data_IF_167270937445
#
_entry.id   IF_167270937445
#
_cell.length_a   1.000
_cell.length_b   1.000
_cell.length_c   1.000
_cell.angle_alpha   90.00
_cell.angle_beta   90.00
_cell.angle_gamma   90.00
#
_symmetry.space_group_name_H-M   'P 1'
#
loop_
_entity.id
_entity.type
_entity.pdbx_description
1 polymer ?
#
# COMPACT_ATOMS: atom_id res chain seq x y z
N UNK A 1 8.76 -0.02 -65.98
CA UNK A 1 7.95 0.22 -65.42
C UNK A 1 8.99 0.40 -64.20
N UNK A 2 9.76 1.08 -63.42
CA UNK A 2 10.92 0.65 -62.54
C UNK A 2 10.67 0.73 -61.52
N UNK A 3 10.73 -0.55 -60.26
CA UNK A 3 10.72 -0.75 -59.01
C UNK A 3 11.83 0.35 -58.85
N UNK A 4 11.68 0.63 -57.95
CA UNK A 4 12.39 1.80 -56.75
C UNK A 4 13.00 0.98 -55.60
N UNK A 5 14.01 0.53 -55.59
CA UNK A 5 14.71 0.06 -54.24
C UNK A 5 14.28 1.16 -53.12
N UNK A 6 14.02 0.81 -52.12
CA UNK A 6 13.85 1.44 -51.08
C UNK A 6 14.99 1.27 -49.87
N UNK A 7 15.63 2.43 -49.47
CA UNK A 7 16.91 1.32 -48.78
C UNK A 7 16.31 0.53 -47.35
N UNK A 8 17.15 -0.15 -47.13
CA UNK A 8 16.86 -1.44 -45.73
C UNK A 8 17.16 -0.31 -44.90
N UNK A 9 16.21 0.50 -43.62
CA UNK A 9 17.11 0.77 -42.84
C UNK A 9 17.55 -0.10 -42.17
N UNK A 10 18.64 -0.13 -41.61
CA UNK A 10 18.91 -0.95 -40.49
C UNK A 10 18.01 -0.73 -39.59
N UNK A 11 17.66 -1.81 -38.90
CA UNK A 11 16.89 -1.56 -37.83
C UNK A 11 18.30 -1.78 -36.10
N UNK A 12 18.30 -0.68 -35.61
CA UNK A 12 19.55 -0.96 -34.55
C UNK A 12 19.48 -2.71 -33.48
N UNK A 13 20.31 -2.69 -33.26
CA UNK A 13 20.27 -3.89 -32.67
C UNK A 13 19.52 -3.73 -31.11
N UNK A 14 18.38 -4.04 -30.98
CA UNK A 14 17.74 -4.13 -29.72
C UNK A 14 18.58 -4.85 -28.64
N UNK A 15 19.43 -3.52 -27.96
CA UNK A 15 19.83 -3.78 -26.84
C UNK A 15 19.63 -4.47 -25.72
N UNK A 16 19.52 -5.43 -25.66
CA UNK A 16 18.83 -6.10 -24.43
C UNK A 16 19.59 -5.45 -22.93
N UNK A 17 18.67 -4.47 -22.47
CA UNK A 17 18.94 -3.93 -21.33
C UNK A 17 18.48 -4.86 -20.46
N UNK A 18 19.43 -5.43 -19.71
CA UNK A 18 18.78 -7.00 -18.55
C UNK A 18 17.90 -5.68 -17.56
N UNK A 19 16.93 -6.27 -17.12
CA UNK A 19 15.82 -5.36 -16.17
C UNK A 19 16.71 -6.20 -14.79
N UNK A 20 17.10 -4.30 -14.43
CA UNK A 20 17.43 -4.25 -12.78
C UNK A 20 16.59 -4.84 -11.88
N UNK A 21 16.87 -5.98 -11.33
CA UNK A 21 16.28 -6.98 -10.33
C UNK A 21 16.53 -6.35 -9.32
N UNK A 22 14.34 -6.47 -8.45
CA UNK A 22 14.96 -5.60 -6.88
C UNK A 22 15.78 -6.16 -5.87
N UNK A 23 16.62 -7.08 -6.24
CA UNK A 23 17.49 -7.69 -5.25
C UNK A 23 19.09 -6.58 -5.63
N UNK A 24 19.10 -6.31 -6.92
CA UNK A 24 20.54 -5.58 -7.34
C UNK A 24 20.27 -4.43 -7.06
N UNK A 25 18.63 -3.63 -7.48
CA UNK A 25 18.57 -2.46 -6.80
C UNK A 25 18.76 -2.16 -5.16
N UNK A 26 18.58 -3.47 -4.43
CA UNK A 26 18.33 -3.46 -2.95
C UNK A 26 19.91 -2.94 -2.38
N UNK A 27 20.88 -3.73 -2.63
CA UNK A 27 22.17 -3.57 -2.97
C UNK A 27 22.83 -2.33 -3.21
N UNK A 28 22.57 -1.93 -4.59
CA UNK A 28 23.30 -0.57 -5.21
C UNK A 28 22.17 0.46 -4.28
N UNK A 29 21.51 0.27 -3.74
CA UNK A 29 20.31 1.74 -3.05
C UNK A 29 21.40 1.49 -1.28
N UNK A 30 21.62 0.30 -1.09
CA UNK A 30 22.74 0.22 0.33
C UNK A 30 23.41 1.19 1.10
N UNK A 31 24.33 1.39 0.02
CA UNK A 31 25.58 2.36 -0.08
C UNK A 31 25.19 4.46 0.19
N UNK A 32 24.09 4.19 -0.27
CA UNK A 32 23.61 5.83 0.11
C UNK A 32 22.73 5.52 1.69
N UNK A 33 22.63 4.52 2.10
CA UNK A 33 22.01 4.52 3.07
C UNK A 33 23.35 4.21 4.94
N UNK A 34 23.75 5.03 5.45
CA UNK A 34 24.75 4.71 6.67
C UNK A 34 24.28 4.20 7.51
N UNK A 35 23.10 3.55 7.71
CA UNK A 35 22.77 2.41 8.52
C UNK A 35 21.90 1.40 8.39
N UNK A 36 22.37 0.90 6.71
CA UNK A 36 21.66 -0.50 5.87
C UNK A 36 22.97 -1.79 6.24
N UNK A 37 22.66 -2.30 7.44
CA UNK A 37 23.12 -3.21 7.66
C UNK A 37 23.39 -4.89 7.05
N UNK A 38 22.26 -4.37 5.87
CA UNK A 38 21.60 -5.67 5.71
C UNK A 38 20.59 -6.55 5.80
N UNK A 39 20.40 -6.57 7.22
CA UNK A 39 18.90 -6.88 7.89
C UNK A 39 17.83 -6.44 7.27
N UNK A 40 17.77 -4.94 6.69
CA UNK A 40 16.65 -4.53 6.12
C UNK A 40 16.59 -5.33 4.99
N UNK A 41 17.41 -5.25 4.17
CA UNK A 41 17.42 -5.59 2.98
C UNK A 41 17.22 -7.06 2.49
N UNK A 42 17.38 -8.03 3.97
CA UNK A 42 17.09 -9.96 4.03
C UNK A 42 15.25 -9.38 4.59
N UNK A 43 14.73 -8.56 5.28
CA UNK A 43 13.30 -7.81 5.60
C UNK A 43 12.91 -8.06 3.91
N UNK A 44 13.22 -6.78 3.61
CA UNK A 44 12.90 -6.87 2.00
C UNK A 44 12.65 -8.42 1.48
N UNK A 45 13.47 -8.93 1.21
CA UNK A 45 13.82 -10.52 0.61
C UNK A 45 12.69 -11.41 1.19
N UNK A 46 12.64 -11.25 2.91
CA UNK A 46 11.58 -12.27 2.79
C UNK A 46 10.19 -11.85 2.51
N UNK A 47 10.02 -9.99 2.57
CA UNK A 47 8.75 -9.94 2.03
C UNK A 47 8.33 -9.79 0.46
N UNK A 48 9.00 -10.11 -0.14
CA UNK A 48 9.07 -10.49 -1.63
C UNK A 48 9.21 -11.85 -1.90
N UNK A 49 9.51 -12.72 -1.23
CA UNK A 49 9.56 -14.06 -1.30
C UNK A 49 7.87 -14.40 -0.89
N UNK A 50 7.30 -13.71 0.09
CA UNK A 50 5.99 -14.10 0.37
C UNK A 50 4.93 -14.13 -0.40
N UNK A 51 5.17 -12.48 -0.82
CA UNK A 51 4.66 -11.68 -2.00
C UNK A 51 4.37 -12.90 -3.18
N UNK A 52 5.22 -13.31 -3.59
CA UNK A 52 5.27 -14.31 -4.60
C UNK A 52 4.62 -15.52 -4.70
N UNK A 53 4.38 -15.99 -3.30
CA UNK A 53 4.06 -16.97 -2.87
C UNK A 53 2.36 -16.97 -2.82
N UNK A 54 1.62 -15.88 -1.74
CA UNK A 54 0.83 -15.29 -2.58
C UNK A 54 0.08 -14.97 -3.69
N UNK A 55 0.78 -14.11 -4.26
CA UNK A 55 0.71 -14.24 -5.46
C UNK A 55 0.38 -15.64 -6.88
N UNK A 56 1.36 -16.85 -6.44
CA UNK A 56 0.89 -18.01 -7.22
C UNK A 56 -0.56 -18.51 -6.72
N UNK A 57 -1.06 -18.12 -4.95
CA UNK A 57 -2.34 -18.71 -5.01
C UNK A 57 -3.28 -17.54 -5.35
N UNK A 58 -3.13 -16.35 -4.96
CA UNK A 58 -4.16 -15.78 -5.95
C UNK A 58 -4.67 -16.12 -7.09
N UNK A 59 -3.26 -16.79 -8.09
CA UNK A 59 -3.51 -16.79 -9.23
C UNK A 59 -4.18 -18.15 -9.70
N UNK A 60 -4.24 -18.88 -8.85
CA UNK A 60 -5.10 -20.27 -8.63
C UNK A 60 -6.67 -20.09 -8.09
N UNK A 61 -7.10 -19.38 -8.25
CA UNK A 61 -8.56 -18.61 -7.42
C UNK A 61 -9.08 -19.15 -8.45
N UNK A 62 -10.29 -19.97 -8.12
CA UNK A 62 -11.20 -20.56 -8.57
C UNK A 62 -10.99 -22.25 -9.29
N UNK A 63 -9.36 -22.17 -9.30
CA UNK A 63 -8.83 -23.69 -9.59
C UNK A 63 -8.56 -24.65 -8.36
N UNK A 64 -8.14 -24.06 -7.12
CA UNK A 64 -7.97 -24.71 -6.00
C UNK A 64 -8.94 -24.37 -5.31
N UNK A 65 -9.21 -25.08 -4.11
CA UNK A 65 -9.88 -24.75 -2.55
C UNK A 65 -9.72 -23.65 -1.78
N UNK A 66 -9.30 -22.55 -2.42
CA UNK A 66 -8.95 -21.11 -1.84
C UNK A 66 -9.61 -20.17 -2.30
N UNK A 67 -10.79 -19.91 -2.42
CA UNK A 67 -12.02 -19.44 -2.64
C UNK A 67 -13.12 -19.51 -1.43
N UNK A 68 -13.96 -18.54 -0.78
CA UNK A 68 -14.29 -19.05 -0.36
C UNK A 68 -14.97 -18.57 1.48
N UNK A 69 -15.29 -17.71 1.90
CA UNK A 69 -15.47 -17.43 3.20
C UNK A 69 -14.96 -19.00 4.35
N UNK A 70 -14.34 -18.72 5.58
CA UNK A 70 -14.13 -19.60 6.28
C UNK A 70 -15.62 -20.22 7.01
N UNK A 71 -16.54 -19.05 6.95
CA UNK A 71 -17.81 -18.90 8.01
C UNK A 71 -16.85 -18.54 9.19
N UNK A 72 -16.11 -18.06 9.74
CA UNK A 72 -15.62 -17.42 10.96
C UNK A 72 -15.69 -15.68 10.29
N UNK A 73 -15.72 -15.06 11.62
CA UNK A 73 -15.44 -13.34 11.62
C UNK A 73 -13.69 -13.62 12.14
N UNK A 74 -13.29 -12.38 11.36
CA UNK A 74 -11.89 -12.16 11.93
C UNK A 74 -12.21 -10.76 13.17
N UNK A 75 -11.28 -10.97 13.89
CA UNK A 75 -11.63 -9.59 14.96
C UNK A 75 -11.65 -8.19 15.08
N UNK A 76 -12.52 -7.91 13.75
CA UNK A 76 -12.83 -6.87 13.28
C UNK A 76 -14.12 -6.82 12.85
N UNK A 77 -15.01 -8.68 12.72
CA UNK A 77 -16.71 -8.75 12.79
C UNK A 77 -16.03 -8.43 11.23
N UNK A 78 -15.35 -8.74 10.30
CA UNK A 78 -15.28 -8.86 9.23
C UNK A 78 -15.38 -10.37 8.42
N UNK A 79 -16.34 -10.78 7.32
CA UNK A 79 -16.23 -12.86 6.94
C UNK A 79 -14.67 -12.67 6.32
N UNK A 80 -13.63 -13.67 7.48
CA UNK A 80 -12.48 -13.97 6.94
C UNK A 80 -12.20 -14.70 5.86
N UNK A 81 -11.87 -14.66 4.67
CA UNK A 81 -12.15 -15.39 3.25
C UNK A 81 -10.25 -16.26 4.11
N UNK A 82 -10.52 -17.49 3.00
CA UNK A 82 -9.41 -18.30 3.28
C UNK A 82 -8.13 -17.89 2.80
N UNK A 83 -8.17 -17.17 1.81
CA UNK A 83 -7.18 -16.63 1.21
C UNK A 83 -6.69 -15.57 2.27
N UNK A 84 -7.04 -14.77 3.13
CA UNK A 84 -6.78 -14.05 4.69
C UNK A 84 -5.85 -14.96 5.11
N UNK A 85 -6.05 -15.87 5.61
CA UNK A 85 -5.32 -16.65 6.26
C UNK A 85 -3.78 -17.19 5.90
N UNK A 86 -4.28 -17.98 4.53
CA UNK A 86 -2.94 -18.11 3.72
C UNK A 86 -2.03 -17.31 3.82
N UNK A 87 -2.61 -15.75 3.32
CA UNK A 87 -1.38 -14.70 3.09
C UNK A 87 -0.87 -14.68 4.25
N UNK A 88 -1.68 -14.01 5.38
CA UNK A 88 -0.91 -14.13 6.88
C UNK A 88 -0.62 -15.20 7.51
N UNK A 89 -0.55 -16.65 7.31
CA UNK A 89 0.22 -17.16 7.91
C UNK A 89 1.63 -17.42 6.68
N UNK A 90 1.53 -17.36 5.37
CA UNK A 90 2.81 -16.76 4.91
C UNK A 90 3.80 -16.04 5.01
N UNK A 91 3.03 -14.22 5.25
CA UNK A 91 3.94 -13.42 5.58
C UNK A 91 4.40 -13.64 7.33
N UNK A 92 3.51 -14.37 7.93
CA UNK A 92 4.17 -14.23 9.16
C UNK A 92 5.31 -15.50 9.18
N UNK A 93 5.30 -16.52 8.58
CA UNK A 93 6.13 -17.89 8.29
C UNK A 93 7.44 -16.98 7.85
N UNK A 94 7.28 -16.14 6.92
CA UNK A 94 8.08 -15.74 5.77
C UNK A 94 9.13 -14.44 7.06
N UNK A 95 8.33 -13.74 7.52
CA UNK A 95 9.12 -13.17 8.29
C UNK A 95 9.84 -13.37 9.93
N UNK A 96 9.42 -14.49 10.06
CA UNK A 96 10.12 -15.15 11.15
C UNK A 96 10.87 -15.66 10.81
N UNK A 97 11.26 -16.53 9.60
CA UNK A 97 12.12 -17.42 9.02
C UNK A 97 13.96 -17.01 8.92
N UNK A 98 13.77 -15.24 9.17
CA UNK A 98 15.27 -14.68 8.90
C UNK A 98 15.85 -13.86 9.80
N UNK A 99 15.63 -14.20 11.54
CA UNK A 99 15.79 -13.33 12.32
C UNK A 99 16.02 -11.90 12.70
N UNK A 100 15.33 -11.01 11.33
CA UNK A 100 15.53 -9.45 11.63
C UNK A 100 14.40 -8.71 12.39
N UNK A 101 13.14 -9.73 12.30
CA UNK A 101 11.75 -8.94 13.25
C UNK A 101 12.01 -9.83 14.30
N UNK A 102 11.34 -8.58 15.14
CA UNK A 102 10.92 -9.32 16.95
C UNK A 102 9.87 -9.26 17.01
N UNK A 103 8.72 -8.42 16.22
CA UNK A 103 7.44 -8.96 16.43
C UNK A 103 6.52 -8.26 14.95
N UNK A 104 5.44 -8.92 14.79
CA UNK A 104 4.76 -8.66 13.60
C UNK A 104 3.66 -8.05 14.52
N UNK A 105 2.40 -7.38 13.73
CA UNK A 105 1.20 -6.73 14.14
C UNK A 105 0.31 -6.68 13.06
N UNK A 106 0.00 -7.68 12.77
CA UNK A 106 -1.46 -7.83 11.37
C UNK A 106 -2.63 -7.44 11.57
N UNK A 107 -3.40 -6.52 10.71
CA UNK A 107 -4.85 -6.55 10.43
C UNK A 107 -5.59 -8.38 10.65
N UNK A 108 -5.14 -9.58 11.09
CA UNK A 108 -5.95 -10.17 10.93
C UNK A 108 -5.82 -11.35 12.08
N UNK A 109 -4.85 -10.41 13.34
CA UNK A 109 -4.76 -10.83 14.42
C UNK A 109 -5.19 -10.21 15.56
N UNK A 110 -5.66 -10.44 16.76
CA UNK A 110 -6.35 -9.80 17.83
C UNK A 110 -5.25 -9.22 18.31
N UNK A 111 -4.35 -9.24 18.32
CA UNK A 111 -2.99 -8.35 19.50
C UNK A 111 -1.60 -8.78 18.41
N UNK A 112 -0.65 -8.20 18.54
CA UNK A 112 0.84 -8.10 18.40
C UNK A 112 1.23 -9.98 18.49
N UNK A 113 2.30 -10.04 17.50
CA UNK A 113 2.77 -11.48 17.80
C UNK A 113 3.98 -11.43 18.02
N UNK A 114 4.95 -11.26 18.76
CA UNK A 114 6.39 -11.35 19.62
C UNK A 114 7.40 -12.69 19.25
N UNK A 115 8.27 -12.49 18.50
CA UNK A 115 8.92 -13.48 18.07
C UNK A 115 10.25 -13.77 19.66
N UNK A 116 10.31 -14.50 20.38
CA UNK A 116 10.59 -14.79 21.72
C UNK A 116 11.90 -15.73 21.23
N UNK A 117 12.31 -16.33 20.16
CA UNK A 117 13.40 -17.16 19.45
C UNK A 117 14.60 -16.51 20.47
N UNK A 118 15.79 -16.72 20.40
CA UNK A 118 17.80 -16.34 20.89
C UNK A 118 17.45 -15.49 19.10
N UNK A 119 17.08 -15.87 18.15
CA UNK A 119 17.76 -15.23 17.01
C UNK A 119 16.80 -13.82 16.99
N UNK A 120 15.63 -13.81 17.44
CA UNK A 120 14.60 -12.43 17.29
C UNK A 120 14.64 -11.67 18.65
N UNK A 121 15.36 -11.96 19.41
CA UNK A 121 15.74 -11.11 20.88
C UNK A 121 16.44 -9.64 20.78
N UNK A 122 17.20 -9.97 19.63
CA UNK A 122 18.09 -8.85 19.73
C UNK A 122 17.92 -7.89 18.21
N UNK A 123 16.61 -8.62 17.33
CA UNK A 123 15.86 -8.24 16.10
C UNK A 123 15.64 -6.66 16.74
N UNK A 124 16.04 -5.72 15.34
CA UNK A 124 15.85 -4.59 15.31
C UNK A 124 14.58 -4.07 14.78
N UNK A 125 13.84 -4.71 13.84
CA UNK A 125 12.43 -4.06 13.32
C UNK A 125 11.25 -4.90 14.29
N UNK A 126 10.61 -4.25 13.68
CA UNK A 126 9.02 -4.31 13.79
C UNK A 126 8.40 -4.57 12.42
N UNK A 127 7.61 -5.39 12.17
CA UNK A 127 6.48 -5.21 10.88
C UNK A 127 4.82 -5.17 10.94
N UNK A 128 4.47 -4.18 10.62
CA UNK A 128 2.87 -4.04 10.51
C UNK A 128 2.54 -3.96 9.32
N UNK A 129 1.43 -4.80 9.13
CA UNK A 129 0.68 -5.34 7.86
C UNK A 129 -0.86 -5.59 7.86
N UNK A 130 -1.12 -5.59 6.35
CA UNK A 130 -2.68 -5.69 6.10
C UNK A 130 -2.15 -7.22 4.89
N UNK A 131 -2.00 -8.50 5.02
CA UNK A 131 -1.82 -9.06 4.33
C UNK A 131 -2.52 -9.40 2.98
N UNK A 132 -3.86 -8.80 2.80
CA UNK A 132 -4.61 -8.94 2.12
C UNK A 132 -6.04 -7.79 1.84
N UNK A 133 -5.55 -6.77 1.55
CA UNK A 133 -6.77 -5.71 1.53
C UNK A 133 -6.96 -6.29 0.14
N UNK A 134 -8.67 -5.66 0.72
CA UNK A 134 -9.66 -6.32 -0.61
C UNK A 134 -9.99 -7.44 -0.97
N UNK A 135 -9.69 -8.44 0.28
CA UNK A 135 -9.92 -9.54 -0.05
C UNK A 135 -11.31 -10.24 -0.12
N UNK A 136 -12.86 -9.31 -0.32
CA UNK A 136 -14.03 -9.55 -0.69
C UNK A 136 -13.98 -9.82 -1.78
N UNK A 137 -12.62 -8.75 -2.87
CA UNK A 137 -12.69 -8.78 -4.21
C UNK A 137 -12.20 -10.03 -4.94
N UNK A 138 -11.95 -11.15 -3.86
CA UNK A 138 -11.20 -11.92 -4.41
C UNK A 138 -11.93 -13.69 -5.45
N UNK A 139 -13.71 -13.75 -4.87
CA UNK A 139 -14.59 -14.66 -5.59
C UNK A 139 -15.21 -13.74 -7.10
N UNK A 140 -14.87 -12.00 -7.15
CA UNK A 140 -14.99 -12.02 -8.19
C UNK A 140 -14.16 -11.12 -9.26
N UNK A 141 -12.97 -11.60 -8.89
CA UNK A 141 -11.40 -12.02 -9.62
C UNK A 141 -11.19 -9.91 -9.68
N UNK A 142 -11.53 -9.31 -9.07
CA UNK A 142 -10.95 -7.96 -8.92
C UNK A 142 -9.78 -8.00 -8.17
N UNK A 143 -8.71 -7.05 -8.63
CA UNK A 143 -7.48 -6.65 -8.12
C UNK A 143 -7.53 -6.76 -6.27
N UNK A 144 -6.41 -7.41 -5.63
CA UNK A 144 -6.70 -7.31 -4.11
C UNK A 144 -4.97 -6.90 -4.18
N UNK A 145 -4.51 -6.69 -2.38
CA UNK A 145 -3.14 -6.27 -2.27
C UNK A 145 -2.90 -6.33 -1.17
N UNK A 146 -1.96 -6.24 -0.47
CA UNK A 146 -0.88 -6.71 0.90
C UNK A 146 -0.02 -5.17 0.79
N UNK A 147 -0.46 -4.46 1.89
CA UNK A 147 0.20 -3.26 2.85
C UNK A 147 1.01 -3.61 3.55
N UNK A 148 2.28 -3.16 3.63
CA UNK A 148 3.26 -3.14 5.05
C UNK A 148 4.19 -2.30 5.10
N UNK A 149 4.56 -2.06 6.47
CA UNK A 149 5.45 -1.09 7.32
C UNK A 149 6.73 -1.42 8.29
N UNK A 150 7.36 -1.30 7.79
CA UNK A 150 8.71 -1.52 9.00
C UNK A 150 9.19 -0.19 9.57
N UNK A 151 9.21 -0.91 11.13
CA UNK A 151 10.02 0.42 12.18
C UNK A 151 10.65 -0.01 13.02
N UNK A 152 12.11 0.36 13.57
CA UNK A 152 12.69 0.06 14.69
C UNK A 152 11.60 -0.10 15.85
N UNK A 153 12.24 -1.23 16.27
CA UNK A 153 11.70 -1.17 17.77
C UNK A 153 12.06 -0.60 19.00
N UNK A 154 11.41 0.61 20.21
CA UNK A 154 12.07 1.43 21.00
C UNK A 154 12.12 0.52 22.25
N UNK A 155 11.68 -1.11 22.70
CA UNK A 155 12.36 -1.67 23.60
C UNK A 155 13.33 -2.23 23.36
N UNK A 156 14.16 -2.26 24.45
CA UNK A 156 15.85 -2.40 24.12
C UNK A 156 15.86 -4.12 23.57
N UNK A 157 17.32 -4.01 23.16
CA UNK A 157 17.37 -5.24 22.65
C UNK A 157 17.42 -6.34 23.53
N UNK A 158 17.21 -7.71 23.56
CA UNK A 158 17.21 -8.61 24.48
C UNK A 158 16.47 -8.54 25.48
N UNK A 159 15.24 -7.95 25.15
CA UNK A 159 13.79 -8.04 25.67
C UNK A 159 12.93 -7.79 24.99
N UNK A 160 11.49 -8.61 25.39
CA UNK A 160 10.17 -9.12 24.43
C UNK A 160 10.06 -7.62 24.38
N UNK A 161 8.99 -7.81 23.11
CA UNK A 161 8.83 -6.54 22.32
C UNK A 161 7.22 -6.07 23.25
N UNK A 162 6.76 -4.97 23.60
CA UNK A 162 5.35 -4.47 23.69
C UNK A 162 4.82 -4.12 23.20
N UNK A 163 3.19 -3.40 23.13
CA UNK A 163 2.74 -3.19 22.39
C UNK A 163 3.23 -1.23 21.97
N UNK A 164 3.98 -1.01 22.55
CA UNK A 164 4.76 0.63 22.95
C UNK A 164 5.51 0.29 21.31
N UNK A 165 6.11 -0.37 21.21
CA UNK A 165 7.31 -0.67 20.19
C UNK A 165 6.17 -0.62 18.49
N UNK A 166 4.73 -1.01 18.60
CA UNK A 166 3.86 -1.11 17.39
C UNK A 166 3.26 0.32 17.57
N UNK A 167 2.82 1.07 19.11
CA UNK A 167 2.39 1.86 18.56
C UNK A 167 3.08 3.36 18.45
N UNK A 168 3.70 3.45 17.16
CA UNK A 168 4.45 4.47 16.81
C UNK A 168 3.86 5.50 15.51
N UNK A 169 3.94 6.75 15.77
CA UNK A 169 3.62 7.45 14.83
C UNK A 169 3.78 6.63 13.17
N UNK A 170 2.84 7.29 12.24
CA UNK A 170 3.49 7.29 10.80
C UNK A 170 5.00 7.46 10.06
N UNK A 171 5.53 8.83 10.48
CA UNK A 171 6.47 9.19 10.43
C UNK A 171 7.63 8.29 10.78
N UNK A 172 7.60 7.59 12.23
CA UNK A 172 8.68 7.27 12.26
C UNK A 172 9.07 5.93 11.40
N UNK A 173 8.45 5.57 10.33
CA UNK A 173 8.41 4.23 9.61
C UNK A 173 10.07 4.46 8.68
N UNK A 174 10.64 3.49 8.37
CA UNK A 174 11.98 3.19 7.90
C UNK A 174 11.43 2.91 6.75
N UNK A 175 10.81 1.97 6.13
CA UNK A 175 10.48 1.82 5.17
C UNK A 175 8.81 1.27 5.22
N UNK A 176 7.59 1.66 3.93
CA UNK A 176 6.57 0.91 3.83
C UNK A 176 6.11 0.64 2.21
N UNK A 177 5.48 -0.26 1.82
CA UNK A 177 5.67 -0.79 0.32
C UNK A 177 3.77 -1.34 0.65
N UNK A 178 3.77 -1.69 -0.79
CA UNK A 178 1.83 -2.20 -1.37
C UNK A 178 3.13 -3.37 -2.37
N UNK A 179 1.74 -4.60 -2.25
CA UNK A 179 2.15 -5.44 -3.31
C UNK A 179 0.72 -5.08 -3.71
N UNK A 180 0.67 -4.99 -5.37
CA UNK A 180 -0.55 -4.94 -6.01
C UNK A 180 -1.00 -6.07 -7.15
N UNK A 181 -1.74 -6.59 -6.75
CA UNK A 181 -2.19 -8.38 -7.47
C UNK A 181 -3.21 -7.92 -8.70
N UNK A 182 -2.74 -7.39 -9.91
CA UNK A 182 -3.74 -7.11 -10.70
C UNK A 182 -3.53 -7.69 -12.08
N UNK A 183 -3.54 -6.77 -13.03
CA UNK A 183 -2.94 -7.74 -14.31
C UNK A 183 -1.32 -7.85 -14.99
N UNK A 184 -0.73 -6.91 -14.19
CA UNK A 184 0.25 -7.84 -13.57
C UNK A 184 0.69 -7.61 -12.02
N UNK A 185 1.79 -8.28 -11.70
CA UNK A 185 1.73 -8.40 -10.24
C UNK A 185 2.98 -7.40 -9.97
N UNK A 186 2.64 -5.93 -9.05
CA UNK A 186 3.72 -5.02 -9.00
C UNK A 186 3.97 -4.64 -7.22
N UNK A 187 5.56 -4.78 -6.75
CA UNK A 187 5.91 -4.42 -5.66
C UNK A 187 5.88 -2.30 -5.49
N UNK A 188 5.38 -1.96 -4.96
CA UNK A 188 5.85 -0.80 -4.59
C UNK A 188 6.83 -0.23 -3.22
N UNK A 189 7.40 0.23 -3.36
CA UNK A 189 8.23 0.37 -1.83
C UNK A 189 8.79 2.13 -1.85
N UNK A 190 9.43 2.52 -0.37
CA UNK A 190 10.55 3.54 -0.06
C UNK A 190 10.59 3.05 1.10
N UNK A 191 12.23 3.24 1.15
CA UNK A 191 13.19 3.31 2.32
C UNK A 191 13.00 5.01 2.91
N UNK A 192 12.06 5.91 2.63
CA UNK A 192 12.11 7.50 2.91
C UNK A 192 13.25 8.62 2.06
N UNK A 193 13.32 7.49 0.57
CA UNK A 193 13.88 8.41 -0.50
C UNK A 193 13.92 8.32 -2.03
N UNK A 194 12.53 8.61 -2.40
CA UNK A 194 11.34 8.29 -2.87
C UNK A 194 10.96 7.08 -2.99
N UNK A 195 9.87 6.69 -4.43
CA UNK A 195 9.47 5.66 -4.47
C UNK A 195 9.97 4.74 -5.68
N UNK A 196 10.01 3.48 -5.68
CA UNK A 196 10.32 2.91 -6.55
C UNK A 196 9.03 1.64 -6.98
N UNK A 197 9.15 1.16 -8.08
CA UNK A 197 7.90 0.44 -8.72
C UNK A 197 8.69 -1.38 -9.33
N UNK A 198 8.26 -2.22 -8.94
CA UNK A 198 8.74 -3.82 -9.79
C UNK A 198 7.90 -4.19 -10.00
N UNK A 199 8.18 -4.61 -11.40
CA UNK A 199 6.98 -5.69 -11.93
C UNK A 199 7.13 -6.95 -11.57
N UNK A 200 6.90 -7.70 -11.71
CA UNK A 200 6.91 -9.45 -10.99
C UNK A 200 7.03 -10.02 -12.65
N UNK A 201 7.86 -10.29 -12.95
CA UNK A 201 7.82 -11.23 -14.42
C UNK A 201 7.75 -12.86 -13.94
N UNK A 202 6.96 -13.07 -14.42
CA UNK A 202 6.46 -14.58 -13.98
C UNK A 202 7.52 -15.92 -15.04
N UNK A 203 7.63 -15.65 -15.90
CA UNK A 203 8.73 -16.29 -16.84
C UNK A 203 10.02 -16.79 -15.46
N UNK A 204 10.60 -16.02 -14.90
CA UNK A 204 11.44 -16.21 -14.10
C UNK A 204 11.56 -15.96 -12.59
N UNK A 205 10.43 -15.45 -12.46
CA UNK A 205 9.81 -15.43 -10.85
C UNK A 205 10.59 -14.28 -9.94
N UNK A 206 11.01 -13.19 -10.65
CA UNK A 206 11.75 -11.97 -10.67
C UNK A 206 11.05 -10.72 -10.09
N UNK A 207 10.97 -10.07 -9.17
CA UNK A 207 10.13 -8.68 -9.53
C UNK A 207 11.71 -7.77 -9.98
N UNK A 208 11.34 -6.48 -11.09
CA UNK A 208 12.40 -6.42 -11.81
C UNK A 208 11.71 -4.62 -11.79
N UNK A 209 12.95 -4.09 -11.81
CA UNK A 209 12.87 -1.89 -11.80
C UNK A 209 11.46 -2.08 -13.08
N UNK A 210 10.63 -1.47 -13.04
CA UNK A 210 9.54 -0.73 -13.98
C UNK A 210 9.31 0.42 -14.01
N UNK A 211 9.40 0.88 -12.85
CA UNK A 211 8.86 2.07 -11.84
C UNK A 211 9.93 2.99 -11.63
N UNK A 212 10.88 3.39 -11.71
CA UNK A 212 12.30 4.39 -10.95
C UNK A 212 11.96 5.56 -10.69
N UNK A 213 11.78 5.90 -9.39
CA UNK A 213 11.55 7.47 -9.19
C UNK A 213 9.98 7.94 -9.11
N UNK A 214 9.04 7.10 -8.87
CA UNK A 214 7.56 6.92 -8.72
C UNK A 214 7.07 8.97 -8.14
N UNK A 215 6.86 9.81 -9.10
CA UNK A 215 6.30 10.91 -8.65
C UNK A 215 4.90 10.39 -9.09
N UNK A 216 3.45 11.29 -7.66
CA UNK A 216 2.14 11.65 -8.26
C UNK A 216 2.30 12.86 -8.78
N UNK A 217 1.28 13.04 -9.74
CA UNK A 217 0.99 14.23 -10.27
C UNK A 217 0.84 15.34 -9.14
N UNK A 218 0.85 16.49 -9.42
CA UNK A 218 0.44 17.62 -8.53
C UNK A 218 -0.73 17.86 -8.50
N UNK A 219 -1.74 17.51 -10.04
CA UNK A 219 -3.19 17.26 -9.66
C UNK A 219 -3.55 16.25 -10.79
N UNK A 220 -4.72 16.11 -10.41
CA UNK A 220 -5.40 14.59 -11.39
C UNK A 220 -6.82 15.23 -11.71
N UNK A 221 -7.29 14.10 -12.44
CA UNK A 221 -8.62 13.78 -13.23
C UNK A 221 -9.65 12.95 -12.21
N UNK A 222 -9.31 12.25 -11.41
CA UNK A 222 -9.80 11.28 -10.86
C UNK A 222 -10.22 11.45 -9.49
N UNK A 223 -10.88 11.11 -9.30
CA UNK A 223 -11.57 10.74 -7.66
C UNK A 223 -12.33 9.51 -7.50
N UNK A 224 -11.75 9.22 -5.98
CA UNK A 224 -11.82 7.81 -5.66
C UNK A 224 -12.76 7.42 -4.18
N UNK A 225 -14.44 7.37 -4.52
CA UNK A 225 -14.91 6.88 -3.54
C UNK A 225 -15.98 6.28 -3.52
N UNK A 226 -16.79 5.56 -2.80
CA UNK A 226 -17.98 4.73 -2.69
C UNK A 226 -18.94 5.89 -2.38
N UNK A 227 -19.31 6.29 -3.52
CA UNK A 227 -20.83 7.34 -3.48
C UNK A 227 -22.08 6.67 -3.43
N UNK A 228 -22.10 5.16 -3.17
CA UNK A 228 -23.07 4.52 -2.69
C UNK A 228 -23.55 4.95 -1.25
N UNK A 229 -22.45 5.40 -0.47
CA UNK A 229 -22.67 5.84 1.02
C UNK A 229 -22.43 7.48 0.99
N UNK A 230 -23.21 8.27 -0.07
CA UNK A 230 -22.94 9.91 0.00
C UNK A 230 -24.17 10.05 1.14
N UNK A 231 -25.30 9.49 1.33
CA UNK A 231 -26.36 9.86 2.59
C UNK A 231 -25.80 10.13 3.47
N UNK A 232 -24.86 9.34 3.63
CA UNK A 232 -23.63 9.35 4.98
C UNK A 232 -23.05 10.08 5.07
N UNK A 233 -22.13 10.74 4.68
CA UNK A 233 -21.51 11.55 4.36
C UNK A 233 -21.30 12.98 4.63
N UNK A 234 -20.54 13.11 5.83
CA UNK A 234 -20.44 14.82 6.22
C UNK A 234 -20.55 16.03 4.66
N UNK A 235 -21.64 17.22 5.05
CA UNK A 235 -21.37 18.07 4.60
C UNK A 235 -20.63 18.49 3.50
N UNK A 236 -19.18 18.48 4.11
CA UNK A 236 -18.28 19.08 4.00
C UNK A 236 -17.67 18.13 2.08
N UNK A 237 -17.82 16.88 2.39
CA UNK A 237 -17.43 15.74 1.47
C UNK A 237 -18.57 15.66 0.61
N UNK A 238 -20.09 16.04 0.83
CA UNK A 238 -20.90 16.03 -0.45
C UNK A 238 -20.53 17.36 -1.45
N UNK A 239 -20.39 18.50 -0.47
CA UNK A 239 -19.40 19.38 -1.66
C UNK A 239 -18.55 19.36 -1.90
N UNK A 240 -17.66 18.89 -1.57
CA UNK A 240 -16.38 18.34 -2.40
C UNK A 240 -16.78 17.67 -3.66
N UNK A 241 -17.19 16.34 -3.58
CA UNK A 241 -17.80 15.43 -4.62
C UNK A 241 -18.85 16.61 -5.65
N UNK A 242 -19.61 17.29 -5.23
CA UNK A 242 -20.48 18.13 -5.79
C UNK A 242 -19.46 19.33 -7.05
N UNK A 243 -18.45 19.44 -6.55
CA UNK A 243 -17.04 20.58 -6.58
C UNK A 243 -16.84 19.73 -7.82
N UNK A 244 -16.36 18.11 -7.31
CA UNK A 244 -15.55 17.84 -8.54
C UNK A 244 -16.24 16.79 -9.87
N UNK A 245 -18.02 17.18 -9.90
CA UNK A 245 -19.08 16.81 -10.88
C UNK A 245 -19.38 18.02 -11.67
N UNK A 246 -18.94 19.00 -11.01
CA UNK A 246 -19.43 20.41 -11.69
C UNK A 246 -18.39 20.83 -12.99
N UNK A 247 -18.98 21.67 -14.09
CA UNK A 247 -18.18 21.77 -15.67
C UNK A 247 -17.44 23.55 -14.86
N UNK A 248 -16.08 22.80 -15.18
CA UNK A 248 -15.58 24.31 -14.96
C UNK A 248 -14.15 24.20 -15.80
N UNK A 249 -13.82 24.65 -17.42
CA UNK A 249 -13.22 24.58 -17.88
C UNK A 249 -11.42 24.96 -17.38
N UNK A 250 -11.69 26.16 -16.58
CA UNK A 250 -10.08 26.67 -16.08
C UNK A 250 -9.52 24.98 -15.24
N UNK A 251 -10.26 24.57 -14.89
CA UNK A 251 -9.50 23.64 -13.39
C UNK A 251 -10.26 22.07 -14.30
N UNK A 252 -10.53 21.86 -15.40
CA UNK A 252 -10.44 20.65 -15.79
C UNK A 252 -11.68 19.84 -15.61
N UNK A 253 -12.55 20.22 -15.14
CA UNK A 253 -13.64 19.55 -14.60
C UNK A 253 -14.74 19.27 -15.18
N UNK A 254 -15.57 18.40 -15.25
CA UNK A 254 -15.57 17.29 -14.02
C UNK A 254 -14.74 16.17 -13.85
N UNK A 255 -14.02 16.02 -12.90
CA UNK A 255 -13.04 14.77 -12.90
C UNK A 255 -14.07 13.82 -12.92
N UNK A 256 -13.28 12.94 -13.17
CA UNK A 256 -14.06 11.20 -12.92
C UNK A 256 -14.05 10.66 -12.33
N UNK A 257 -15.04 9.70 -11.99
CA UNK A 257 -15.00 9.19 -10.80
C UNK A 257 -14.50 7.85 -11.52
N UNK A 258 -13.87 7.13 -10.27
CA UNK A 258 -13.68 5.67 -10.37
C UNK A 258 -13.00 5.04 -9.39
N UNK A 259 -14.08 4.36 -8.86
CA UNK A 259 -13.39 3.39 -7.35
C UNK A 259 -13.95 2.33 -7.68
N UNK A 260 -12.86 1.19 -7.29
CA UNK A 260 -12.59 -0.40 -7.71
C UNK A 260 -13.03 -1.28 -6.54
N UNK A 261 -12.56 -0.63 -5.27
CA UNK A 261 -13.09 -1.08 -3.98
C UNK A 261 -12.05 -1.70 -3.30
N UNK A 262 -10.74 -1.75 -3.96
CA UNK A 262 -9.97 -2.24 -3.47
C UNK A 262 -9.07 -1.52 -3.47
N UNK A 263 -8.35 -1.21 -1.74
CA UNK A 263 -7.87 0.69 -1.55
C UNK A 263 -6.52 0.56 -2.53
N UNK A 264 -5.68 -0.68 -2.22
CA UNK A 264 -4.09 -0.81 -2.80
C UNK A 264 -4.47 -0.35 -4.71
N UNK A 265 -5.42 -1.12 -4.80
CA UNK A 265 -5.63 -0.46 -6.22
C UNK A 265 -6.11 0.74 -6.96
N UNK A 266 -6.96 1.22 -5.98
CA UNK A 266 -7.17 2.36 -6.42
C UNK A 266 -6.65 3.78 -6.02
N UNK A 267 -5.26 3.11 -4.65
CA UNK A 267 -4.23 4.32 -4.46
C UNK A 267 -3.09 3.95 -5.53
N UNK A 268 -2.97 2.64 -5.86
CA UNK A 268 -2.07 2.68 -7.03
C UNK A 268 -2.13 3.18 -8.34
N UNK A 269 -3.39 3.33 -9.07
CA UNK A 269 -3.96 3.98 -9.98
C UNK A 269 -3.44 5.60 -10.18
N UNK A 270 -4.13 6.27 -8.90
CA UNK A 270 -4.02 7.83 -8.30
C UNK A 270 -2.73 7.74 -8.49
N UNK A 271 -1.61 7.09 -7.42
CA UNK A 271 0.07 7.28 -7.79
C UNK A 271 0.46 7.53 -8.85
N UNK A 272 0.42 6.81 -10.05
CA UNK A 272 0.18 6.79 -11.52
C UNK A 272 -0.23 7.89 -11.81
N UNK A 273 -1.71 8.42 -12.37
CA UNK A 273 -1.95 8.93 -12.73
C UNK A 273 -2.26 10.25 -12.35
N UNK A 274 -2.44 10.74 -10.79
CA UNK A 274 -2.81 11.72 -10.47
C UNK A 274 -4.80 11.20 -10.20
N UNK A 275 -4.57 11.81 -8.81
CA UNK A 275 -6.19 11.68 -8.08
C UNK A 275 -6.30 11.87 -6.69
N UNK A 276 -7.34 11.71 -6.41
CA UNK A 276 -7.46 11.35 -4.91
C UNK A 276 -8.68 10.63 -4.43
N UNK A 277 -8.28 9.71 -3.44
CA UNK A 277 -8.53 8.63 -2.68
C UNK A 277 -9.51 8.95 -1.71
N UNK A 278 -10.54 8.71 -1.61
CA UNK A 278 -11.73 9.31 -0.21
C UNK A 278 -12.21 8.18 0.45
N UNK A 279 -11.82 7.69 1.99
CA UNK A 279 -12.78 7.51 2.65
C UNK A 279 -13.32 8.11 3.77
N UNK A 280 -14.31 8.73 3.95
CA UNK A 280 -14.49 9.81 4.65
C UNK A 280 -15.02 9.08 6.05
N UNK A 281 -15.29 10.12 6.92
CA UNK A 281 -16.40 9.47 8.54
C UNK A 281 -17.53 9.79 7.52
N UNK A 282 -18.48 9.07 8.29
CA UNK A 282 -19.95 9.24 8.06
C UNK A 282 -20.88 8.12 8.74
N UNK A 283 -22.38 8.36 8.92
CA UNK A 283 -23.45 8.05 10.15
C UNK A 283 -22.65 6.83 10.38
N UNK A 284 -22.52 5.51 9.44
CA UNK A 284 -22.34 4.14 9.27
C UNK A 284 -20.90 3.84 10.03
N UNK A 285 -19.62 4.98 9.94
CA UNK A 285 -18.27 4.58 10.41
C UNK A 285 -17.97 5.98 10.69
N UNK A 286 -18.73 6.20 11.96
CA UNK A 286 -17.76 7.61 12.97
C UNK A 286 -16.91 8.09 12.58
N UNK A 287 -15.35 6.71 13.17
CA UNK A 287 -14.03 7.16 13.41
C UNK A 287 -13.27 6.83 11.53
N UNK A 288 -14.09 6.68 10.73
CA UNK A 288 -13.66 6.15 9.34
C UNK A 288 -13.92 4.63 9.27
N UNK A 289 -13.04 4.00 8.30
CA UNK A 289 -13.38 2.38 8.31
C UNK A 289 -11.44 1.85 8.12
N UNK A 290 -10.90 2.34 7.74
CA UNK A 290 -9.52 2.18 7.72
C UNK A 290 -8.49 2.08 8.58
N UNK A 291 -7.91 1.38 8.38
CA UNK A 291 -6.86 1.15 9.62
C UNK A 291 -5.43 2.18 9.93
N UNK A 292 -5.34 2.54 10.82
CA UNK A 292 -4.43 3.34 10.80
C UNK A 292 -2.75 2.88 10.72
N UNK A 293 -2.22 2.17 11.37
CA UNK A 293 -1.50 1.38 11.46
C UNK A 293 -0.75 0.74 9.87
N UNK A 294 -1.93 -0.17 9.47
CA UNK A 294 -1.86 -1.53 8.86
C UNK A 294 -1.62 -0.76 7.39
N UNK A 295 -2.82 0.58 6.58
CA UNK A 295 -3.37 0.67 5.75
C UNK A 295 -2.63 2.43 5.54
N UNK A 296 -3.02 3.16 6.90
CA UNK A 296 -3.25 4.73 6.29
C UNK A 296 -1.57 4.95 6.64
N UNK A 297 -1.21 4.45 7.36
CA UNK A 297 0.09 5.41 7.89
C UNK A 297 1.35 4.55 6.58
N UNK A 298 1.21 2.96 6.21
CA UNK A 298 2.33 3.10 4.85
C UNK A 298 2.02 3.70 3.63
N UNK A 299 0.72 3.66 3.17
CA UNK A 299 0.06 4.50 2.12
C UNK A 299 0.62 5.86 2.39
N UNK A 300 0.16 6.54 3.45
CA UNK A 300 0.56 7.86 4.03
C UNK A 300 2.11 8.13 3.63
N UNK A 301 3.01 7.11 4.03
CA UNK A 301 4.23 7.23 3.78
C UNK A 301 5.20 7.43 2.48
N UNK A 302 4.35 6.51 1.63
CA UNK A 302 4.58 6.32 0.42
C UNK A 302 4.62 7.58 -0.54
N UNK A 303 2.97 8.04 -0.68
CA UNK A 303 2.47 9.06 -1.38
C UNK A 303 3.13 10.25 -1.13
N UNK A 304 3.60 10.30 0.25
CA UNK A 304 4.31 11.63 0.34
C UNK A 304 5.65 11.61 0.17
N UNK A 305 6.29 10.47 -0.05
CA UNK A 305 7.89 10.08 -1.11
C UNK A 305 7.34 10.77 -2.18
N UNK A 306 6.84 10.46 -2.74
CA UNK A 306 6.12 10.89 -4.68
C UNK A 306 5.55 11.85 -4.49
N UNK A 307 5.76 12.68 -3.11
CA UNK A 307 4.98 14.60 -3.37
C UNK A 307 3.67 14.86 -3.36
N UNK A 308 2.75 13.64 -2.61
CA UNK A 308 1.78 13.49 -2.83
C UNK A 308 1.08 13.91 -0.97
N UNK A 309 -0.31 14.16 -0.72
CA UNK A 309 -0.79 14.23 1.01
C UNK A 309 -1.60 13.21 0.99
N UNK A 310 -1.58 13.18 3.04
CA UNK A 310 -2.43 12.34 3.41
C UNK A 310 -3.19 12.98 4.38
N UNK A 311 -4.42 13.19 4.71
CA UNK A 311 -4.64 13.61 6.06
C UNK A 311 -6.27 12.89 6.49
N UNK A 312 -6.51 12.99 7.46
CA UNK A 312 -7.78 12.24 8.03
C UNK A 312 -8.89 13.39 8.08
N UNK A 313 -8.64 14.49 7.05
CA UNK A 313 -9.16 15.78 7.10
C UNK A 313 -9.06 17.31 8.59
N UNK A 314 -8.34 17.05 9.30
CA UNK A 314 -7.62 18.06 10.10
C UNK A 314 -6.41 17.61 10.36
N UNK A 315 -5.67 16.89 10.27
CA UNK A 315 -3.95 16.07 10.74
C UNK A 315 -3.40 15.65 9.81
N UNK A 316 -2.37 15.38 9.17
CA UNK A 316 -1.39 14.62 8.64
C UNK A 316 -1.51 13.34 9.15
N UNK A 317 -1.50 12.51 8.30
CA UNK A 317 -1.83 10.91 8.67
C UNK A 317 -0.56 10.76 9.86
N UNK A 318 0.72 10.82 9.03
CA UNK A 318 1.80 10.40 9.85
C UNK A 318 2.35 10.89 11.18
N UNK A 319 1.40 12.04 11.01
CA UNK A 319 1.46 12.88 12.66
C UNK A 319 -0.26 12.37 13.30
N UNK A 320 -0.59 11.45 13.36
CA UNK A 320 -1.16 10.92 14.31
C UNK A 320 -1.03 10.04 14.91
N UNK A 321 -0.74 10.18 16.49
CA UNK A 321 -0.19 9.02 17.32
C UNK A 321 -1.72 8.16 17.36
N UNK A 322 -1.14 6.77 17.50
CA UNK A 322 -1.94 6.02 17.52
C UNK A 322 -2.02 5.01 18.97
N UNK A 323 -3.34 5.23 19.34
CA UNK A 323 -3.88 4.96 20.64
C UNK A 323 -4.26 3.21 20.29
N UNK A 324 -4.25 2.67 19.85
CA UNK A 324 -4.95 0.98 19.56
C UNK A 324 -4.23 0.42 18.00
N UNK A 325 -3.57 -0.82 18.49
CA UNK A 325 -3.66 -1.75 16.97
C UNK A 325 -4.39 -1.60 16.10
N UNK A 326 -5.82 -1.01 16.18
CA UNK A 326 -6.82 -1.22 15.27
C UNK A 326 -7.34 -0.24 14.75
N UNK A 327 -6.64 0.68 15.42
CA UNK A 327 -7.55 2.44 15.02
C UNK A 327 -7.84 2.57 13.71
N UNK A 328 -9.09 3.28 13.75
CA UNK A 328 -9.84 2.73 12.40
C UNK A 328 -9.53 5.02 12.29
N UNK A 329 -9.76 5.08 10.95
CA UNK A 329 -9.61 6.96 10.60
C UNK A 329 -10.07 6.94 9.67
N UNK A 330 -10.32 8.26 8.69
CA UNK A 330 -11.08 8.31 7.84
C UNK A 330 -9.13 8.96 7.13
N UNK A 331 -9.68 9.08 5.58
CA UNK A 331 -8.04 8.76 4.68
C UNK A 331 -8.69 9.71 3.56
N UNK A 332 -8.24 11.32 3.38
CA UNK A 332 -8.14 11.77 1.65
C UNK A 332 -6.55 11.73 1.07
N UNK A 333 -6.49 11.25 0.84
CA UNK A 333 -5.09 10.86 0.55
C UNK A 333 -5.16 10.67 -1.42
N UNK A 334 -3.50 11.38 -2.18
CA UNK A 334 -3.17 11.43 -3.50
C UNK A 334 -2.81 12.54 -3.91
N UNK A 335 -2.84 13.57 -5.24
CA UNK A 335 -2.31 14.68 -5.77
C UNK A 335 -2.66 15.62 -4.32
N UNK A 336 -1.12 16.40 -4.53
CA UNK A 336 -1.75 17.60 -3.08
C UNK A 336 -2.50 18.64 -3.66
N UNK A 337 -2.98 19.18 -4.68
CA UNK A 337 -3.81 19.78 -4.53
C UNK A 337 -5.71 19.66 -4.73
N UNK A 338 -5.34 17.97 -5.19
CA UNK A 338 -6.76 17.36 -4.74
C UNK A 338 -7.48 17.27 -3.42
N UNK A 339 -5.76 17.00 -2.47
CA UNK A 339 -6.12 16.81 -1.10
C UNK A 339 -6.68 17.93 -0.33
N UNK A 340 -5.27 18.94 -0.64
CA UNK A 340 -5.79 20.76 -0.16
C UNK A 340 -7.16 20.83 -0.56
N UNK A 341 -7.68 21.03 -1.88
CA UNK A 341 -8.94 21.41 -2.08
C UNK A 341 -10.04 20.74 -1.03
N UNK A 342 -9.76 19.66 -0.96
CA UNK A 342 -11.12 18.65 0.13
C UNK A 342 -11.07 19.10 1.08
N UNK A 343 -9.41 18.71 1.59
CA UNK A 343 -9.63 19.66 3.24
C UNK A 343 -10.21 21.52 3.15
N UNK A 344 -9.94 22.05 2.39
CA UNK A 344 -10.61 23.08 2.36
C UNK A 344 -12.21 23.24 2.25
N UNK A 345 -12.74 22.51 1.54
CA UNK A 345 -14.11 21.92 1.70
C UNK A 345 -14.82 21.47 3.10
N UNK A 346 -13.99 20.84 3.58
CA UNK A 346 -13.84 19.78 5.05
C UNK A 346 -14.09 21.09 5.94
N UNK A 347 -12.73 22.15 6.10
CA UNK A 347 -12.70 23.28 7.05
C UNK A 347 -14.39 24.52 6.81
N UNK A 348 -14.36 24.34 5.44
CA UNK A 348 -15.41 25.68 4.99
C UNK A 348 -16.66 25.06 5.31
N UNK A 349 -17.24 23.98 4.99
CA UNK A 349 -18.30 22.75 5.94
C UNK A 349 -18.59 22.17 7.07
N UNK A 350 -17.27 22.91 8.01
CA UNK A 350 -17.40 22.06 9.36
C UNK A 350 -19.04 22.13 10.14
N UNK A 351 -19.41 21.48 10.49
CA UNK A 351 -20.64 20.87 11.59
C UNK A 351 -20.78 21.12 13.02
#
# INVERSE_FOLDING_TARGET
MCIRDRPITTKEPLTMVQPTTLGEFIVENQRDFPFASGELSQLLTSIRLAAKVVNREINKAGLADILGAIGTENVQGEQQQKLDVMANDTFMRALRSMGQVCGVASEEEDSFIGFEDEIHTDAKYIVLMDPLDGSSNIDVNVSVGTIFSIYRRISPAGSPVSLKDFLQPGDAQIAAGYVVYGSSTMLVYTTGNGVNGFTLDPSIGVFCLSHPNMTIPEEGKIYSVNEGNYVHFPTGVKQYLKYCQEYDEATNRPYTSRYIGSLVSDFHRNLIKGGVYLYPTGTMAPNGKLRLLYECNPLAFIVEQAGGMATDGAKRILEIDPSELHQRVPIFIGSPRMVETAHAFLQKYKE
#
